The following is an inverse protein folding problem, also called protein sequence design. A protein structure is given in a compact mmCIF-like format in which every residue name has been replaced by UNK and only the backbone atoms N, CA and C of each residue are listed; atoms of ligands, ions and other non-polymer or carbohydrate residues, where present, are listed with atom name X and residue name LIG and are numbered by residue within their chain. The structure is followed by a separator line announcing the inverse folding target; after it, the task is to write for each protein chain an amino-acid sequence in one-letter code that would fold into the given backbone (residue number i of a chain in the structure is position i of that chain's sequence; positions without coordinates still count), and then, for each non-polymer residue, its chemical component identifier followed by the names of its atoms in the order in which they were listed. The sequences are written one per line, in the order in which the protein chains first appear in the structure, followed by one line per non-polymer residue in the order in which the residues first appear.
data_IF_026572629084
#
_entry.id   IF_026572629084
#
_cell.length_a   1.000
_cell.length_b   1.000
_cell.length_c   1.000
_cell.angle_alpha   90.00
_cell.angle_beta   90.00
_cell.angle_gamma   90.00
#
_symmetry.space_group_name_H-M   'P 1'
#
loop_
_entity.id
_entity.type
_entity.pdbx_description
1 polymer ?
#
# COMPACT_ATOMS: atom_id res chain seq x y z
N UNK A 1 11.98 -0.63 11.47
CA UNK A 1 10.98 -1.92 11.58
C UNK A 1 11.13 -2.78 13.48
N UNK A 2 11.63 -1.98 13.79
CA UNK A 2 11.70 -2.87 15.48
C UNK A 2 10.13 -2.63 15.96
N UNK A 3 10.44 -4.07 16.67
CA UNK A 3 9.13 -4.72 17.42
C UNK A 3 9.06 -6.14 16.33
N UNK A 4 8.47 -5.90 15.00
CA UNK A 4 8.36 -7.04 14.56
C UNK A 4 9.84 -7.15 13.86
N UNK A 5 10.74 -6.48 13.44
CA UNK A 5 12.17 -7.24 13.15
C UNK A 5 13.31 -6.33 14.04
N UNK A 6 14.46 -7.08 14.20
CA UNK A 6 15.33 -6.75 14.95
C UNK A 6 16.99 -6.71 13.74
N UNK A 7 17.83 -6.26 14.43
CA UNK A 7 19.18 -5.95 13.70
C UNK A 7 19.87 -7.75 13.41
N UNK A 8 20.17 -7.89 12.94
CA UNK A 8 20.76 -9.10 12.26
C UNK A 8 19.47 -10.49 11.67
N UNK A 9 18.20 -10.24 11.76
CA UNK A 9 17.27 -11.03 11.35
C UNK A 9 17.37 -10.84 9.64
N UNK A 10 17.34 -11.96 9.46
CA UNK A 10 16.82 -12.46 7.96
C UNK A 10 15.88 -12.79 7.49
N UNK A 11 15.24 -12.22 6.66
CA UNK A 11 13.46 -11.93 6.01
C UNK A 11 13.70 -13.25 4.89
N UNK A 12 13.01 -13.93 4.67
CA UNK A 12 12.07 -14.38 3.23
C UNK A 12 11.85 -13.59 2.49
N UNK A 13 12.06 -12.86 1.13
CA UNK A 13 11.23 -11.98 0.51
C UNK A 13 10.36 -13.09 -0.67
N UNK A 14 8.98 -12.55 -0.93
CA UNK A 14 7.95 -13.17 -1.80
C UNK A 14 8.86 -12.25 -3.10
N UNK A 15 9.14 -12.27 -4.02
CA UNK A 15 9.53 -11.77 -5.42
C UNK A 15 8.41 -12.32 -6.30
N UNK A 16 7.93 -13.29 -5.97
CA UNK A 16 7.08 -13.95 -7.17
C UNK A 16 5.56 -13.53 -7.60
N UNK A 17 4.82 -13.25 -6.22
CA UNK A 17 3.99 -12.56 -6.19
C UNK A 17 3.28 -11.12 -6.93
N UNK A 18 4.47 -10.33 -6.32
CA UNK A 18 4.70 -8.96 -7.68
C UNK A 18 5.10 -9.45 -8.99
N UNK A 19 6.02 -10.12 -9.46
CA UNK A 19 6.11 -10.67 -10.72
C UNK A 19 5.18 -10.90 -11.57
N UNK A 20 4.09 -11.74 -10.93
CA UNK A 20 2.80 -12.08 -11.78
C UNK A 20 1.65 -10.64 -11.69
N UNK A 21 2.40 -9.57 -10.96
CA UNK A 21 1.38 -8.23 -11.34
C UNK A 21 0.53 -7.85 -9.81
N UNK A 22 0.46 -9.00 -8.98
CA UNK A 22 -0.16 -8.54 -7.71
C UNK A 22 0.70 -7.14 -6.91
N UNK A 23 -0.42 -6.17 -6.78
CA UNK A 23 0.33 -5.07 -6.07
C UNK A 23 0.58 -5.24 -5.03
N UNK A 24 1.57 -3.93 -3.87
CA UNK A 24 1.39 -4.12 -2.78
C UNK A 24 0.23 -4.04 -2.10
N UNK A 25 -0.29 -4.69 -0.77
CA UNK A 25 -1.83 -4.42 -0.22
C UNK A 25 -1.36 -3.83 1.31
N UNK A 26 -2.74 -3.33 1.76
CA UNK A 26 -1.97 -2.26 2.94
C UNK A 26 -1.87 -3.32 4.46
N UNK A 27 -1.23 -3.44 5.20
CA UNK A 27 -0.47 -3.80 5.94
C UNK A 27 0.77 -4.88 6.22
N UNK A 28 1.09 -4.45 4.68
CA UNK A 28 2.02 -6.19 4.02
C UNK A 28 3.04 -5.04 4.49
N UNK A 29 4.50 -6.08 5.21
CA UNK A 29 6.08 -5.63 5.01
C UNK A 29 6.42 -5.75 3.82
N UNK A 30 7.22 -4.54 3.14
CA UNK A 30 7.66 -5.25 1.65
C UNK A 30 9.29 -4.77 2.13
N UNK A 31 9.63 -4.99 0.87
CA UNK A 31 11.29 -4.45 0.69
C UNK A 31 10.96 -3.61 -0.50
N UNK A 32 11.73 -2.64 -0.59
CA UNK A 32 11.92 -1.99 -1.78
C UNK A 32 13.09 -1.04 -1.82
N UNK A 33 13.92 -0.71 -3.51
CA UNK A 33 14.70 0.35 -3.61
C UNK A 33 14.47 1.71 -2.88
N UNK A 34 16.18 2.13 -2.66
CA UNK A 34 15.35 3.62 -2.16
C UNK A 34 14.82 4.64 -3.83
N UNK A 35 13.70 5.07 -3.13
CA UNK A 35 13.23 5.93 -4.04
C UNK A 35 13.68 7.35 -3.99
N UNK A 36 14.54 7.49 -4.23
CA UNK A 36 16.04 9.17 -4.52
C UNK A 36 15.97 9.26 -3.39
N UNK A 37 17.26 9.53 -2.41
CA UNK A 37 17.21 10.69 -1.23
C UNK A 37 16.67 9.67 0.09
N UNK A 38 16.22 9.18 0.51
CA UNK A 38 15.76 8.71 1.75
C UNK A 38 17.16 7.82 2.33
N UNK A 39 17.95 7.72 1.85
CA UNK A 39 19.23 7.04 2.43
C UNK A 39 19.84 8.24 1.89
N UNK A 40 20.66 8.49 3.42
CA UNK A 40 22.46 9.43 2.89
C UNK A 40 23.05 8.61 2.12
N UNK A 41 23.62 9.62 1.49
CA UNK A 41 25.06 8.64 0.37
C UNK A 41 25.82 8.42 1.15
N UNK A 42 26.18 7.41 2.37
CA UNK A 42 27.05 6.62 2.86
C UNK A 42 27.67 6.02 1.89
N UNK A 43 28.49 6.20 1.43
CA UNK A 43 29.58 5.09 0.41
C UNK A 43 29.48 4.19 1.10
N UNK A 44 29.12 3.09 -0.04
CA UNK A 44 29.06 1.33 0.48
C UNK A 44 30.34 1.28 0.30
N UNK A 45 31.25 0.57 1.42
CA UNK A 45 32.63 -0.48 0.94
C UNK A 45 32.83 -0.76 -0.39
N UNK A 46 33.41 -0.71 -1.38
CA UNK A 46 33.45 -1.18 -2.16
C UNK A 46 33.28 -2.76 -2.32
N UNK A 47 33.01 -3.47 -3.13
CA UNK A 47 32.16 -4.96 -3.14
C UNK A 47 33.74 -5.70 -3.36
N UNK A 48 34.40 -6.27 -2.78
CA UNK A 48 34.92 -7.41 -2.88
C UNK A 48 34.57 -8.28 -4.19
N UNK A 49 35.58 -9.01 -5.24
CA UNK A 49 35.33 -9.66 -6.09
C UNK A 49 34.39 -11.16 -6.05
N UNK A 50 34.25 -11.36 -4.93
CA UNK A 50 33.90 -12.63 -4.21
C UNK A 50 32.26 -12.05 -3.76
N UNK A 51 32.21 -11.10 -3.61
CA UNK A 51 30.85 -10.82 -3.21
C UNK A 51 30.22 -10.34 -4.52
N UNK A 52 31.30 -9.84 -5.88
CA UNK A 52 30.55 -9.53 -6.50
C UNK A 52 29.98 -11.09 -7.60
N UNK A 53 30.49 -11.70 -7.64
CA UNK A 53 30.64 -13.28 -8.02
C UNK A 53 28.83 -13.56 -7.39
N UNK A 54 29.09 -13.52 -6.01
CA UNK A 54 27.67 -13.98 -5.16
C UNK A 54 26.45 -13.24 -5.77
N UNK A 55 26.73 -12.01 -6.03
CA UNK A 55 25.60 -11.27 -6.41
C UNK A 55 25.09 -11.73 -7.71
N UNK A 56 26.49 -11.56 -8.45
CA UNK A 56 26.01 -12.61 -10.24
C UNK A 56 25.10 -13.79 -10.20
N UNK A 57 25.09 -14.15 -9.80
CA UNK A 57 24.73 -15.42 -9.26
C UNK A 57 23.57 -15.46 -8.30
N UNK A 58 23.10 -14.43 -7.96
CA UNK A 58 21.69 -14.25 -7.15
C UNK A 58 21.84 -14.97 -5.36
N UNK A 59 23.21 -15.02 -4.95
CA UNK A 59 23.20 -15.52 -3.83
C UNK A 59 23.42 -14.55 -2.66
N UNK A 60 23.88 -13.40 -2.75
CA UNK A 60 24.06 -12.31 -2.22
C UNK A 60 23.00 -11.14 -2.85
N UNK A 61 22.55 -9.87 -2.20
CA UNK A 61 21.89 -9.29 -2.59
C UNK A 61 23.24 -7.79 -3.20
N UNK A 62 23.27 -7.09 -4.23
CA UNK A 62 24.12 -6.55 -5.15
C UNK A 62 24.39 -5.52 -3.77
N UNK A 63 25.66 -4.89 -3.40
CA UNK A 63 26.97 -3.99 -2.47
C UNK A 63 25.58 -2.72 -2.66
N UNK A 64 25.39 -1.83 -4.05
CA UNK A 64 25.26 -1.08 -4.57
C UNK A 64 23.54 -1.09 -4.47
N UNK A 65 22.93 -2.10 -4.36
CA UNK A 65 21.38 -2.02 -4.04
C UNK A 65 21.18 -1.55 -2.39
N UNK A 66 20.66 -0.34 -2.55
CA UNK A 66 20.26 0.33 -1.38
C UNK A 66 18.58 -0.05 -1.05
N UNK A 67 18.19 -1.59 -0.65
CA UNK A 67 16.97 -1.65 -0.01
C UNK A 67 16.68 -1.26 1.62
N UNK A 68 15.34 -0.86 1.32
CA UNK A 68 14.37 -0.24 2.60
C UNK A 68 13.15 -1.44 2.91
N UNK A 69 13.20 -1.77 4.05
CA UNK A 69 12.04 -2.10 4.47
C UNK A 69 11.00 -2.18 5.55
N UNK A 70 9.81 -1.43 5.20
CA UNK A 70 8.90 -0.78 5.69
C UNK A 70 7.68 -1.54 5.48
N UNK A 71 6.50 -0.97 6.32
CA UNK A 71 4.43 -1.47 6.55
C UNK A 71 4.05 -0.63 5.10
N UNK A 72 3.48 -0.93 4.59
CA UNK A 72 2.52 -0.49 3.89
C UNK A 72 1.57 0.35 4.68
N UNK A 73 0.88 1.22 4.91
CA UNK A 73 -0.07 1.54 5.39
C UNK A 73 -1.57 2.25 4.59
N UNK A 74 -1.11 2.85 3.28
CA UNK A 74 -2.16 2.91 2.68
C UNK A 74 -1.10 2.67 1.06
N UNK A 75 -2.60 2.75 0.13
CA UNK A 75 -2.33 2.28 -1.46
C UNK A 75 -2.81 3.31 -2.52
N UNK A 76 -2.32 3.21 -3.17
CA UNK A 76 -3.15 3.97 -4.44
C UNK A 76 -4.81 3.91 -4.54
N UNK A 77 -5.10 5.84 -4.15
CA UNK A 77 -5.89 6.32 -4.47
C UNK A 77 -6.78 6.16 -2.43
N UNK A 78 -5.77 6.11 -1.96
CA UNK A 78 -6.56 5.89 -0.47
C UNK A 78 -6.04 7.29 -0.05
N UNK A 79 -6.85 7.99 1.25
CA UNK A 79 -6.43 8.98 2.19
C UNK A 79 -5.75 8.74 3.13
N UNK A 80 -4.72 9.30 3.71
CA UNK A 80 -3.89 9.14 4.79
C UNK A 80 -3.15 10.70 5.78
N UNK A 81 -3.61 10.39 6.71
CA UNK A 81 -3.12 11.41 7.99
C UNK A 81 -3.21 11.12 9.54
N UNK A 82 -2.20 11.88 10.37
CA UNK A 82 -2.07 11.56 11.31
C UNK A 82 -2.03 13.07 12.00
N UNK A 83 -2.48 13.42 12.87
CA UNK A 83 -2.55 14.08 13.42
C UNK A 83 -1.32 14.23 14.94
N UNK A 84 -1.14 14.84 15.65
CA UNK A 84 -0.52 15.06 16.90
C UNK A 84 -1.84 14.44 17.84
N UNK A 85 -0.98 13.52 18.58
CA UNK A 85 -1.74 12.86 19.88
C UNK A 85 -3.30 11.79 19.44
N UNK A 86 -3.07 11.97 17.71
CA UNK A 86 -4.14 11.19 17.56
C UNK A 86 -3.60 9.74 16.59
N UNK A 87 -4.36 9.13 16.24
CA UNK A 87 -4.37 7.53 15.61
C UNK A 87 -4.33 8.20 13.88
N UNK A 88 -3.52 7.08 13.30
CA UNK A 88 -2.91 7.11 11.89
C UNK A 88 -4.55 7.02 11.54
N UNK A 89 -5.11 7.58 10.36
CA UNK A 89 -6.32 7.23 9.63
C UNK A 89 -6.33 7.37 8.14
N UNK A 90 -6.65 6.49 7.86
CA UNK A 90 -6.71 5.72 6.46
C UNK A 90 -8.25 5.75 5.87
N UNK A 91 -8.35 6.07 4.83
CA UNK A 91 -9.67 6.49 4.24
C UNK A 91 -10.81 7.31 5.39
N UNK A 92 -10.56 7.69 6.38
CA UNK A 92 -11.21 8.27 7.54
C UNK A 92 -11.53 7.33 8.76
N UNK A 93 -11.06 6.58 8.97
CA UNK A 93 -10.49 5.16 9.62
C UNK A 93 -9.76 5.59 10.42
N UNK A 94 -9.91 4.92 12.23
CA UNK A 94 -8.81 4.94 12.36
C UNK A 94 -7.70 3.78 12.72
N UNK A 95 -6.55 3.67 12.53
CA UNK A 95 -6.02 2.32 12.65
C UNK A 95 -5.59 2.44 14.01
N UNK A 96 -6.17 0.97 14.35
CA UNK A 96 -5.39 0.22 15.90
C UNK A 96 -3.65 -0.16 15.32
N UNK A 97 -2.99 0.68 15.43
CA UNK A 97 -1.29 0.21 15.26
C UNK A 97 -0.70 -0.37 16.48
N UNK A 98 -1.36 -0.25 17.83
CA UNK A 98 -0.73 -1.39 19.01
C UNK A 98 -0.21 -2.25 19.02
N UNK A 99 -1.00 -2.95 18.17
CA UNK A 99 -0.72 -4.62 17.73
C UNK A 99 0.93 -4.84 17.20
N UNK A 100 1.45 -4.00 16.58
CA UNK A 100 2.50 -3.76 16.21
C UNK A 100 3.64 -2.92 15.45
N UNK A 101 3.48 -1.36 16.77
CA UNK A 101 4.17 -0.59 16.34
C UNK A 101 5.42 -0.91 17.90
N UNK A 102 6.32 -0.31 18.15
CA UNK A 102 7.25 -0.61 18.97
C UNK A 102 6.55 0.17 20.33
N UNK A 103 6.70 -0.79 21.60
CA UNK A 103 5.74 -0.34 22.56
C UNK A 103 6.49 1.39 23.36
N UNK A 104 5.37 1.35 23.54
CA UNK A 104 5.33 3.08 23.95
C UNK A 104 5.57 4.13 22.86
N UNK A 105 6.10 3.82 21.73
CA UNK A 105 5.70 4.96 20.61
C UNK A 105 4.24 5.02 20.38
N UNK A 106 4.49 6.52 19.64
CA UNK A 106 3.14 7.13 19.23
C UNK A 106 2.80 6.75 17.88
N UNK A 107 1.87 7.04 17.20
CA UNK A 107 1.48 6.91 16.08
C UNK A 107 2.31 7.56 15.36
N UNK A 108 2.29 8.76 15.21
CA UNK A 108 3.05 9.54 14.86
C UNK A 108 3.15 11.35 15.29
N UNK A 109 3.22 11.47 16.64
CA UNK A 109 3.90 12.33 17.59
C UNK A 109 5.10 13.35 17.20
N UNK A 110 6.06 12.08 16.34
CA UNK A 110 7.27 12.77 16.02
C UNK A 110 6.96 13.75 14.99
N UNK A 111 6.14 13.33 14.26
CA UNK A 111 5.88 13.55 12.72
C UNK A 111 4.73 13.57 12.08
N UNK A 112 3.15 14.14 12.55
CA UNK A 112 2.39 14.60 12.20
C UNK A 112 2.41 14.93 10.71
N UNK A 113 1.27 14.60 10.04
CA UNK A 113 1.19 14.54 8.56
C UNK A 113 -0.02 14.62 8.42
N UNK A 114 -0.34 14.82 6.79
CA UNK A 114 -1.22 15.10 6.05
C UNK A 114 -2.70 15.71 6.22
N UNK A 115 -4.03 15.87 5.56
CA UNK A 115 -4.35 14.67 4.32
C UNK A 115 -3.47 14.51 3.51
N UNK A 116 -3.00 13.08 2.90
CA UNK A 116 -2.08 12.85 1.58
C UNK A 116 -3.07 12.21 0.77
N UNK A 117 -3.28 12.08 -0.38
CA UNK A 117 -4.05 11.56 -1.24
C UNK A 117 -2.85 10.49 -1.68
N UNK A 118 -2.95 9.39 -1.61
CA UNK A 118 -1.70 8.80 -2.12
C UNK A 118 -1.87 8.14 -3.73
N UNK A 119 -1.02 9.01 -4.94
CA UNK A 119 -1.16 8.63 -6.23
C UNK A 119 -1.62 6.87 -6.37
N UNK A 120 -2.09 6.76 -7.71
CA UNK A 120 -2.31 5.02 -8.31
C UNK A 120 -1.11 4.95 -8.75
N UNK A 121 -0.80 3.61 -8.48
CA UNK A 121 0.39 2.73 -8.90
C UNK A 121 1.36 3.07 -7.76
N UNK A 122 1.00 3.76 -6.29
CA UNK A 122 2.03 4.09 -5.23
C UNK A 122 1.28 3.56 -4.22
N UNK A 123 2.63 3.51 -2.94
CA UNK A 123 2.16 3.41 -1.60
C UNK A 123 2.43 4.29 -0.63
N UNK A 124 2.47 4.25 0.56
CA UNK A 124 2.70 5.11 1.82
C UNK A 124 3.18 4.32 2.94
N UNK A 125 4.14 4.24 3.11
CA UNK A 125 4.88 3.36 4.06
C UNK A 125 5.53 3.92 5.23
N UNK A 126 5.16 3.44 6.27
CA UNK A 126 5.62 3.55 7.84
C UNK A 126 6.40 2.29 8.59
N UNK A 127 7.21 2.75 9.34
CA UNK A 127 8.25 1.69 9.98
C UNK A 127 7.26 1.20 11.38
N UNK A 128 7.32 0.40 11.80
CA UNK A 128 7.04 -0.53 13.53
C UNK A 128 7.06 0.22 14.23
N UNK A 129 8.80 0.51 14.43
CA UNK A 129 9.54 1.70 15.91
C UNK A 129 9.06 3.47 14.69
N UNK A 130 8.06 3.84 14.74
CA UNK A 130 7.54 5.07 14.69
C UNK A 130 8.34 6.01 14.91
N UNK A 131 9.32 6.47 16.09
CA UNK A 131 10.11 7.09 16.76
C UNK A 131 11.44 7.13 16.01
N UNK A 132 11.76 5.96 15.41
CA UNK A 132 13.01 5.56 14.84
C UNK A 132 12.91 4.66 13.17
N UNK A 133 11.61 5.43 12.36
CA UNK A 133 11.79 5.28 11.27
C UNK A 133 11.94 6.46 10.51
N UNK A 134 12.84 6.66 9.37
CA UNK A 134 12.78 7.41 8.31
C UNK A 134 12.06 6.85 7.62
N UNK A 135 10.79 7.09 7.20
CA UNK A 135 9.69 6.57 6.48
C UNK A 135 8.90 7.63 5.84
N UNK A 136 8.30 7.47 4.96
CA UNK A 136 7.30 8.50 3.96
C UNK A 136 6.91 9.81 4.77
N UNK A 137 6.70 10.06 6.61
CA UNK A 137 6.29 11.17 6.65
C UNK A 137 7.59 12.03 6.61
N UNK A 138 8.64 11.43 7.06
CA UNK A 138 9.63 12.80 6.71
C UNK A 138 10.62 13.07 5.12
N UNK A 139 9.92 12.22 4.01
CA UNK A 139 10.34 12.97 2.94
C UNK A 139 9.25 12.80 2.11
N UNK A 140 8.29 13.94 2.63
CA UNK A 140 7.13 14.44 1.95
C UNK A 140 7.79 15.60 0.63
N UNK A 141 8.83 16.41 1.21
CA UNK A 141 9.57 17.09 0.29
C UNK A 141 10.24 16.80 -0.74
N UNK A 142 10.82 15.59 -0.99
CA UNK A 142 11.15 14.73 -2.06
C UNK A 142 10.37 14.21 -3.23
N UNK A 143 10.69 14.26 -4.62
CA UNK A 143 10.28 13.92 -5.33
C UNK A 143 8.78 12.64 -4.99
N UNK A 144 7.98 12.65 -5.48
CA UNK A 144 7.16 11.92 -4.94
C UNK A 144 6.12 11.56 -3.94
N UNK A 145 6.72 12.90 -3.49
CA UNK A 145 5.40 13.18 -1.97
C UNK A 145 5.49 12.56 -0.65
N UNK A 146 6.46 11.72 -0.72
CA UNK A 146 7.07 10.67 0.42
C UNK A 146 6.18 9.12 0.33
N UNK A 147 6.03 9.36 -1.04
CA UNK A 147 5.27 7.83 -1.24
C UNK A 147 6.20 7.20 -2.25
N UNK A 148 6.14 5.68 -2.01
CA UNK A 148 6.90 4.70 -3.08
C UNK A 148 6.40 4.40 -4.22
N UNK A 149 6.86 3.99 -5.33
CA UNK A 149 6.37 3.18 -6.61
C UNK A 149 6.18 2.37 -5.99
N UNK A 150 5.14 1.33 -6.68
CA UNK A 150 5.06 -0.06 -6.90
C UNK A 150 5.97 -0.65 -7.80
N UNK A 151 6.47 0.09 -8.43
CA UNK A 151 8.14 -0.25 -9.38
C UNK A 151 9.31 -0.79 -8.91
N UNK A 152 9.11 0.37 -7.36
CA UNK A 152 10.35 0.25 -6.47
C UNK A 152 10.68 -0.77 -5.64
N UNK A 153 8.48 -2.17 -5.44
CA UNK A 153 8.75 -2.87 -4.52
C UNK A 153 9.29 -3.83 -4.69
N UNK A 154 10.72 -4.69 -4.63
CA UNK A 154 11.59 -6.01 -4.65
C UNK A 154 10.44 -6.84 -4.11
N UNK A 155 9.71 -7.04 -3.06
CA UNK A 155 8.97 -8.00 -2.61
C UNK A 155 7.98 -7.79 -1.66
N UNK A 156 7.72 -9.10 -1.22
CA UNK A 156 6.84 -8.85 0.41
C UNK A 156 7.41 -9.64 1.22
N UNK A 157 8.02 -9.30 2.63
CA UNK A 157 8.42 -9.90 3.75
C UNK A 157 7.63 -11.29 3.89
N UNK A 158 7.91 -11.95 3.95
CA UNK A 158 6.72 -13.04 4.79
C UNK A 158 7.24 -13.81 6.07
N UNK A 159 8.18 -14.03 6.18
CA UNK A 159 8.60 -14.65 7.05
C UNK A 159 9.90 -14.56 7.95
N UNK A 160 10.19 -14.35 9.37
CA UNK A 160 12.20 -14.01 9.98
C UNK A 160 12.39 -15.53 9.64
N UNK A 161 13.48 -15.63 8.79
CA UNK A 161 14.21 -17.31 9.03
C UNK A 161 15.20 -17.09 9.51
N UNK A 162 15.96 -16.47 9.98
CA UNK A 162 16.65 -16.23 11.07
C UNK A 162 17.14 -15.12 11.81
N UNK A 163 17.70 -15.10 13.12
CA UNK A 163 18.25 -16.59 13.91
C UNK A 163 16.81 -17.47 14.00
N UNK A 164 16.55 -18.72 14.25
CA UNK A 164 15.69 -19.81 14.10
C UNK A 164 15.09 -19.64 15.30
N UNK A 165 15.52 -18.84 16.49
CA UNK A 165 15.01 -18.60 17.93
C UNK A 165 14.01 -17.55 17.55
N UNK A 166 14.09 -17.05 16.43
CA UNK A 166 13.15 -15.43 15.77
C UNK A 166 11.68 -16.10 14.52
N UNK A 167 12.17 -17.21 14.74
CA UNK A 167 11.69 -17.75 13.09
C UNK A 167 9.66 -17.56 13.34
N UNK A 168 9.22 -16.78 12.50
CA UNK A 168 8.56 -16.22 12.96
C UNK A 168 7.48 -15.85 10.96
N UNK A 169 6.52 -15.85 11.41
CA UNK A 169 5.75 -15.29 10.10
C UNK A 169 5.19 -13.92 10.14
N UNK A 170 5.04 -13.01 9.02
CA UNK A 170 4.78 -11.68 9.23
C UNK A 170 3.73 -11.54 8.61
N UNK A 171 2.25 -11.88 8.89
CA UNK A 171 1.13 -11.73 8.67
C UNK A 171 0.47 -10.18 8.71
N UNK A 172 -0.09 -9.89 8.24
CA UNK A 172 -1.19 -8.82 7.79
C UNK A 172 -2.03 -8.40 9.50
N UNK A 173 -1.49 -7.54 9.96
CA UNK A 173 -2.31 -6.71 10.89
C UNK A 173 -3.67 -6.85 10.55
N UNK A 174 -4.78 -7.37 11.38
CA UNK A 174 -6.26 -7.65 11.15
C UNK A 174 -6.81 -5.97 11.57
N UNK A 175 -6.64 -5.30 11.87
CA UNK A 175 -6.46 -3.77 12.14
C UNK A 175 -6.69 -3.06 10.57
N UNK A 176 -6.02 -3.76 8.97
CA UNK A 176 -6.41 -3.37 8.10
C UNK A 176 -7.28 -4.06 7.62
N UNK A 177 -8.11 -5.21 7.71
CA UNK A 177 -9.30 -5.58 7.23
C UNK A 177 -10.50 -5.07 7.93
N UNK A 178 -10.27 -3.93 8.74
CA UNK A 178 -11.87 -3.07 9.09
C UNK A 178 -12.33 -2.16 7.34
N UNK A 179 -13.44 -3.04 7.72
CA UNK A 179 -14.32 -2.09 6.25
C UNK A 179 -14.52 -0.36 5.79
N UNK A 180 -14.16 0.58 7.03
CA UNK A 180 -14.19 1.16 6.26
C UNK A 180 -12.49 2.05 5.84
N UNK A 181 -11.49 1.24 5.99
CA UNK A 181 -10.13 1.03 5.47
C UNK A 181 -10.00 0.93 4.07
N UNK A 182 -10.64 -0.23 4.09
CA UNK A 182 -11.03 -1.20 2.42
C UNK A 182 -11.91 -0.58 1.49
N UNK A 183 -12.99 0.87 2.05
CA UNK A 183 -13.68 1.19 1.34
C UNK A 183 -12.73 2.30 0.64
N UNK A 184 -12.79 1.95 -0.73
CA UNK A 184 -11.87 2.86 -2.09
C UNK A 184 -13.74 3.85 -1.58
N UNK A 185 -12.85 5.03 -1.40
CA UNK A 185 -13.84 6.03 -1.71
C UNK A 185 -14.14 6.09 -3.00
N UNK A 186 -14.83 5.81 -3.94
CA UNK A 186 -16.06 5.88 -5.05
C UNK A 186 -16.58 6.83 -5.00
N UNK A 187 -15.49 8.05 -5.02
CA UNK A 187 -16.02 9.58 -5.22
C UNK A 187 -16.98 9.82 -6.33
N UNK A 188 -17.18 8.47 -6.91
CA UNK A 188 -18.24 8.44 -8.17
C UNK A 188 -19.59 7.79 -8.01
N UNK A 189 -20.53 8.90 -8.20
CA UNK A 189 -22.28 8.33 -8.09
C UNK A 189 -23.14 8.40 -7.18
N UNK A 190 -22.64 9.95 -6.00
CA UNK A 190 -24.17 10.30 -5.68
C UNK A 190 -24.93 10.68 -6.88
N UNK A 191 -25.89 9.03 -7.20
CA UNK A 191 -26.40 9.10 -8.03
C UNK A 191 -27.71 9.94 -6.95
N UNK A 192 -27.99 11.22 -7.62
CA UNK A 192 -29.23 12.35 -7.20
C UNK A 192 -30.79 11.16 -7.29
N UNK A 193 -31.69 10.80 -6.28
CA UNK A 193 -33.06 10.48 -6.33
C UNK A 193 -33.59 10.84 -6.96
N UNK A 194 -33.73 10.87 -8.31
CA UNK A 194 -34.26 11.70 -9.39
C UNK A 194 -34.63 11.57 -10.76
N UNK A 195 -33.91 10.11 -11.19
CA UNK A 195 -33.64 9.54 -12.52
C UNK A 195 -34.26 7.98 -12.58
N UNK A 196 -35.10 7.57 -11.49
CA UNK A 196 -35.91 5.96 -12.01
C UNK A 196 -37.27 6.56 -12.49
N UNK A 197 -37.79 7.52 -12.87
CA UNK A 197 -39.10 7.67 -13.61
C UNK A 197 -39.59 7.77 -15.11
N UNK A 198 -37.96 7.47 -15.70
CA UNK A 198 -38.82 7.68 -16.86
C UNK A 198 -38.24 6.78 -18.12
N UNK A 199 -37.62 5.20 -17.43
CA UNK A 199 -37.39 4.64 -18.35
C UNK A 199 -38.10 3.29 -18.69
N UNK A 200 -39.42 3.34 -18.13
CA UNK A 200 -40.66 2.41 -18.13
C UNK A 200 -41.92 2.63 -19.23
N UNK A 201 -41.59 4.16 -19.85
CA UNK A 201 -42.94 4.36 -20.59
C UNK A 201 -42.16 4.23 -21.67
N UNK A 202 -41.62 3.94 -22.43
CA UNK A 202 -41.26 4.02 -24.03
C UNK A 202 -41.56 2.48 -24.37
N UNK A 203 -41.22 1.52 -24.15
CA UNK A 203 -41.74 0.02 -24.82
C UNK A 203 -43.40 0.24 -25.17
N UNK A 204 -44.14 0.49 -24.02
CA UNK A 204 -45.85 0.48 -23.98
C UNK A 204 -45.87 1.66 -25.33
N UNK A 205 -45.53 2.57 -25.69
CA UNK A 205 -46.25 2.92 -26.48
C UNK A 205 -45.93 2.07 -28.02
N UNK A 206 -44.75 1.85 -28.12
CA UNK A 206 -44.31 1.01 -29.66
C UNK A 206 -45.03 -0.02 -29.83
N UNK A 207 -45.67 -0.87 -28.60
CA UNK A 207 -46.09 -2.02 -28.77
C UNK A 207 -47.55 -1.21 -29.21
N UNK A 208 -48.34 -0.84 -29.13
CA UNK A 208 -49.81 -0.48 -29.14
C UNK A 208 -49.76 0.33 -30.50
N UNK A 209 -48.84 0.36 -31.22
CA UNK A 209 -49.17 1.70 -32.77
C UNK A 209 -48.47 -0.17 -33.72
N UNK A 210 -47.75 -1.31 -33.39
CA UNK A 210 -47.55 -2.41 -33.97
C UNK A 210 -48.98 -2.76 -34.18
N UNK A 211 -49.63 -3.20 -32.88
CA UNK A 211 -51.12 -3.77 -33.64
C UNK A 211 -52.35 -3.32 -34.36
N UNK A 212 -52.02 -1.97 -34.75
CA UNK A 212 -52.88 -0.96 -35.35
C UNK A 212 -53.20 -0.75 -36.25
N UNK A 213 -51.86 -1.45 -36.80
CA UNK A 213 -51.40 -1.48 -38.69
C UNK A 213 -51.32 -2.65 -39.32
N UNK A 214 -51.23 -4.00 -38.81
CA UNK A 214 -51.47 -5.13 -38.80
C UNK A 214 -53.30 -5.50 -39.60
N UNK A 215 -54.67 -5.01 -39.50
CA UNK A 215 -55.62 -4.73 -39.35
C UNK A 215 -56.25 -4.32 -40.89
N UNK A 216 -55.17 -4.24 -41.54
CA UNK A 216 -56.03 -2.95 -42.85
C UNK A 216 -55.61 -4.00 -44.46
N UNK A 217 -55.44 -5.27 -44.50
CA UNK A 217 -54.79 -5.77 -45.81
C UNK A 217 -55.65 -7.41 -45.92
N UNK A 218 -57.04 -7.10 -45.60
CA UNK A 218 -57.67 -8.35 -46.13
C UNK A 218 -59.09 -8.29 -46.96
N UNK A 219 -59.27 -7.82 -48.17
CA UNK A 219 -60.30 -7.41 -48.97
C UNK A 219 -60.07 -7.24 -50.10
#
# INVERSE_FOLDING_TARGET
MQNTLQRGDRVLVDKLTPWFGAEPERGEVVVFHDPGGWLEDTQAPEPNVVQKFLSFIGLMPSAEEKDLIKRVVAVGGDTVECKKDGPVVVNGTALDDKSFIFPGNTPCNDEPFGPITVPEGRIWVMGDHRQNSLDSRYHQELPGGGTVSNDEVVGRAIVVAWPINRWATLPVPKTFDQPGINATVNTAMSLAPGALGLAGAVPLVLWRRRRLTRGRTAG
#
